data_IF_609428872967
#
_entry.id   IF_609428872967
#
_cell.length_a   1.000
_cell.length_b   1.000
_cell.length_c   1.000
_cell.angle_alpha   90.00
_cell.angle_beta   90.00
_cell.angle_gamma   90.00
#
_symmetry.space_group_name_H-M   'P 1'
#
loop_
_entity.id
_entity.type
_entity.pdbx_description
1 polymer ?
#
# COMPACT_ATOMS: atom_id res chain seq x y z
N UNK A 1 30.83 14.55 17.33
CA UNK A 1 28.90 13.63 17.63
C UNK A 1 28.86 13.71 18.72
N UNK A 2 28.34 14.24 19.44
CA UNK A 2 27.75 13.92 20.71
C UNK A 2 26.38 12.75 21.11
N UNK A 3 27.18 11.85 21.34
CA UNK A 3 26.00 10.48 21.57
C UNK A 3 25.40 10.98 22.73
N UNK A 4 24.08 10.61 22.49
CA UNK A 4 22.94 10.70 23.32
C UNK A 4 22.43 8.70 23.55
N UNK A 5 22.27 8.54 25.04
CA UNK A 5 21.99 7.21 25.35
C UNK A 5 20.48 7.07 25.39
N UNK A 6 19.55 6.53 24.72
CA UNK A 6 18.02 6.02 25.00
C UNK A 6 18.02 4.48 25.23
N UNK A 7 16.74 4.29 26.10
CA UNK A 7 16.71 3.12 26.56
C UNK A 7 15.00 2.58 25.83
N UNK A 8 14.90 1.48 25.39
CA UNK A 8 13.42 0.99 25.26
C UNK A 8 13.24 -0.03 25.11
N UNK A 9 11.84 -0.84 25.55
CA UNK A 9 11.70 -1.76 25.91
C UNK A 9 11.18 -2.57 24.54
N UNK A 10 11.65 -4.30 24.09
CA UNK A 10 11.27 -4.86 22.91
C UNK A 10 11.23 -5.87 23.87
N UNK A 11 10.00 -7.32 23.26
CA UNK A 11 9.64 -8.16 23.46
C UNK A 11 11.46 -9.38 23.73
N UNK A 12 11.30 -10.03 24.48
CA UNK A 12 12.81 -10.55 24.54
C UNK A 12 12.94 -11.66 23.31
N UNK A 13 11.87 -12.72 22.92
CA UNK A 13 12.05 -13.34 21.62
C UNK A 13 12.80 -12.36 20.53
N UNK A 14 11.99 -11.24 20.06
CA UNK A 14 12.44 -10.02 19.24
C UNK A 14 13.38 -9.74 19.25
N UNK A 15 14.08 -9.33 20.73
CA UNK A 15 15.38 -8.85 21.02
C UNK A 15 16.44 -9.98 20.58
N UNK A 16 16.45 -11.48 20.98
CA UNK A 16 17.54 -12.53 20.89
C UNK A 16 17.45 -12.62 19.04
N UNK A 17 16.25 -12.72 18.56
CA UNK A 17 16.34 -12.34 16.79
C UNK A 17 16.67 -11.13 16.79
N UNK A 18 16.63 -10.19 16.90
CA UNK A 18 17.29 -9.17 16.42
C UNK A 18 18.77 -9.00 16.62
N UNK A 19 19.52 -9.62 17.42
CA UNK A 19 21.08 -9.82 17.92
C UNK A 19 21.32 -11.02 16.86
N UNK A 20 20.72 -11.77 16.76
CA UNK A 20 21.53 -13.09 15.75
C UNK A 20 21.66 -12.43 14.57
N UNK A 21 20.56 -11.88 14.18
CA UNK A 21 21.01 -11.14 12.87
C UNK A 21 21.58 -10.31 12.62
N UNK A 22 22.06 -9.44 13.61
CA UNK A 22 23.13 -8.47 13.76
C UNK A 22 24.21 -9.27 13.64
N UNK A 23 24.79 -10.15 14.43
CA UNK A 23 25.96 -10.71 14.71
C UNK A 23 26.09 -11.69 13.34
N UNK A 24 24.69 -12.04 12.47
CA UNK A 24 25.45 -12.79 11.31
C UNK A 24 25.63 -11.55 10.22
N UNK A 25 25.89 -10.69 10.42
CA UNK A 25 25.98 -9.70 9.28
C UNK A 25 27.00 -8.31 10.15
N UNK A 26 27.50 -9.02 11.27
CA UNK A 26 28.93 -7.93 11.79
C UNK A 26 28.58 -7.15 11.97
N UNK A 27 27.54 -6.65 12.29
CA UNK A 27 26.97 -5.30 12.50
C UNK A 27 26.76 -5.40 14.20
N UNK A 28 26.68 -4.57 15.13
CA UNK A 28 25.92 -4.06 16.47
C UNK A 28 24.83 -3.43 16.08
N UNK A 29 23.83 -3.94 16.99
CA UNK A 29 22.66 -3.39 17.07
C UNK A 29 22.11 -1.84 17.38
N UNK A 30 23.26 -1.46 18.12
CA UNK A 30 23.04 0.24 17.78
C UNK A 30 23.41 1.10 16.52
N UNK A 31 24.76 0.75 15.98
CA UNK A 31 25.04 1.15 14.73
C UNK A 31 23.78 0.87 13.21
N UNK A 32 23.37 -0.52 13.55
CA UNK A 32 22.38 -1.03 12.53
C UNK A 32 21.07 -0.35 12.77
N UNK A 33 20.64 -0.12 14.18
CA UNK A 33 19.38 0.86 14.65
C UNK A 33 19.87 2.81 13.86
N UNK A 34 20.71 2.81 14.16
CA UNK A 34 21.18 4.58 13.64
C UNK A 34 21.28 4.45 12.12
N UNK A 35 21.74 3.51 11.39
CA UNK A 35 21.10 3.48 9.96
C UNK A 35 20.32 3.26 9.49
N UNK A 36 19.06 2.76 10.10
CA UNK A 36 18.05 2.80 10.42
C UNK A 36 17.23 4.34 10.72
N UNK A 37 17.53 4.46 11.46
CA UNK A 37 17.02 6.15 11.57
C UNK A 37 16.93 7.43 10.61
N UNK A 38 18.75 7.12 10.17
CA UNK A 38 19.48 7.81 9.55
C UNK A 38 18.62 7.34 8.28
N UNK A 39 18.53 6.71 6.98
CA UNK A 39 17.32 6.27 6.30
C UNK A 39 16.29 6.76 6.45
N UNK A 40 15.62 6.63 7.39
CA UNK A 40 14.14 7.44 7.58
C UNK A 40 13.71 8.90 7.75
N UNK A 41 15.25 9.77 8.30
CA UNK A 41 15.46 10.76 8.12
C UNK A 41 15.58 11.33 7.07
N UNK A 42 16.75 10.52 5.82
CA UNK A 42 16.42 11.01 4.54
C UNK A 42 15.96 10.69 3.76
N UNK A 43 15.23 9.75 3.92
CA UNK A 43 14.02 9.32 2.72
C UNK A 43 13.26 8.94 3.65
N UNK A 44 11.81 9.78 4.37
CA UNK A 44 10.83 9.68 4.73
C UNK A 44 9.67 9.25 3.80
N UNK A 45 9.89 7.80 3.85
CA UNK A 45 8.81 7.15 3.27
C UNK A 45 7.53 6.88 4.04
N UNK A 46 6.85 8.27 3.13
CA UNK A 46 5.55 8.52 4.04
C UNK A 46 4.64 7.05 4.43
N UNK A 47 4.58 7.12 5.70
CA UNK A 47 3.65 6.04 5.99
C UNK A 47 2.20 5.14 5.51
N UNK A 48 1.72 6.36 4.96
CA UNK A 48 0.44 6.91 4.31
C UNK A 48 0.70 7.43 2.93
N UNK A 49 0.69 6.78 1.96
CA UNK A 49 0.39 7.38 0.77
C UNK A 49 -0.35 7.35 -0.15
N UNK A 50 -1.41 8.62 -0.83
CA UNK A 50 -2.76 8.44 -1.33
C UNK A 50 -1.99 9.12 -2.82
N UNK A 51 -2.56 8.56 -3.93
CA UNK A 51 -2.31 8.69 -5.09
C UNK A 51 -3.64 8.60 -6.25
N UNK A 52 -3.24 8.62 -7.63
CA UNK A 52 -4.48 8.31 -8.23
C UNK A 52 -4.00 7.41 -9.40
N UNK A 53 -4.11 5.75 -9.83
CA UNK A 53 -4.33 5.39 -11.01
C UNK A 53 -4.16 5.75 -11.98
N UNK A 54 -3.17 5.50 -12.46
CA UNK A 54 -3.21 6.31 -14.37
C UNK A 54 -2.61 4.48 -15.37
N UNK A 55 -3.74 4.41 -16.20
CA UNK A 55 -3.08 3.38 -17.48
C UNK A 55 -2.77 4.37 -18.68
N UNK A 56 -1.80 3.89 -19.39
CA UNK A 56 -1.32 4.43 -20.17
C UNK A 56 -0.89 3.65 -21.18
N UNK A 57 -1.36 3.70 -22.50
CA UNK A 57 -1.24 2.95 -24.01
C UNK A 57 0.42 3.06 -24.77
N UNK A 58 1.23 2.51 -24.52
CA UNK A 58 2.36 2.44 -25.50
C UNK A 58 1.87 1.85 -26.59
N UNK A 59 1.43 2.61 -27.87
CA UNK A 59 1.88 2.10 -29.10
C UNK A 59 2.81 1.41 -29.67
N UNK A 60 4.40 1.77 -29.52
CA UNK A 60 4.97 0.98 -29.68
C UNK A 60 5.32 -0.42 -29.80
N UNK A 61 4.67 -0.86 -28.67
CA UNK A 61 4.75 -2.16 -28.35
C UNK A 61 3.66 -3.00 -27.58
N UNK A 62 2.44 -2.12 -28.25
CA UNK A 62 1.27 -2.62 -27.94
C UNK A 62 0.97 -3.07 -26.95
N UNK A 63 1.65 -2.21 -26.02
CA UNK A 63 1.39 -3.00 -24.16
C UNK A 63 0.87 -1.41 -22.99
N UNK A 64 0.38 -1.60 -21.96
CA UNK A 64 -0.06 -0.77 -21.15
C UNK A 64 1.07 -0.84 -19.93
N UNK A 65 1.13 0.23 -19.76
CA UNK A 65 1.42 0.85 -17.95
C UNK A 65 0.95 1.02 -17.16
N UNK A 66 0.69 0.26 -16.01
CA UNK A 66 -0.17 0.93 -14.70
C UNK A 66 0.55 1.76 -13.77
N UNK A 67 0.62 2.43 -13.60
CA UNK A 67 0.98 3.51 -12.76
C UNK A 67 0.34 4.26 -11.82
N UNK A 68 0.72 4.54 -10.30
CA UNK A 68 0.21 5.29 -9.37
C UNK A 68 0.53 6.83 -9.59
N UNK A 69 -0.13 7.98 -9.72
CA UNK A 69 0.92 9.46 -9.49
C UNK A 69 0.53 9.67 -8.30
N UNK A 70 1.63 9.96 -7.16
CA UNK A 70 1.22 10.20 -5.68
C UNK A 70 1.15 11.60 -5.78
N UNK A 71 0.39 12.09 -4.35
CA UNK A 71 -0.23 13.39 -3.98
C UNK A 71 1.74 14.13 -4.17
N UNK A 72 2.29 13.45 -3.33
CA UNK A 72 3.93 14.16 -3.41
C UNK A 72 4.27 14.13 -5.24
N UNK A 73 3.47 14.22 -6.04
CA UNK A 73 3.65 14.32 -7.78
C UNK A 73 4.98 13.25 -8.08
N UNK A 74 5.48 12.40 -7.17
CA UNK A 74 6.16 11.09 -8.06
C UNK A 74 5.49 9.59 -8.71
N UNK A 75 5.86 9.44 -9.37
CA UNK A 75 5.04 8.50 -10.15
C UNK A 75 5.44 6.97 -9.96
N UNK A 76 4.58 5.93 -9.11
CA UNK A 76 5.03 4.45 -9.14
C UNK A 76 4.09 3.55 -10.51
N UNK A 77 5.28 2.74 -10.84
CA UNK A 77 4.65 1.84 -11.58
C UNK A 77 4.46 0.76 -11.09
N UNK A 78 3.11 0.12 -11.08
CA UNK A 78 2.71 -0.75 -10.65
C UNK A 78 3.32 -1.89 -11.34
N UNK A 79 2.19 -2.02 -12.79
CA UNK A 79 2.76 -3.13 -13.95
C UNK A 79 3.12 -2.29 -15.07
N UNK A 80 4.01 -3.05 -15.43
CA UNK A 80 4.94 -2.36 -16.69
C UNK A 80 4.48 -3.64 -17.90
N UNK A 81 4.60 -3.43 -19.41
CA UNK A 81 4.32 -4.30 -20.65
C UNK A 81 3.30 -5.16 -20.20
N UNK A 82 1.80 -4.63 -19.74
CA UNK A 82 0.60 -5.01 -19.75
C UNK A 82 0.01 -5.28 -20.93
N UNK A 83 -0.33 -7.00 -21.16
CA UNK A 83 -1.25 -6.93 -22.77
C UNK A 83 -2.61 -6.24 -22.67
N UNK A 84 -3.07 -6.20 -23.66
CA UNK A 84 -4.30 -5.68 -24.21
C UNK A 84 -5.54 -6.58 -23.65
N UNK A 85 -5.24 -7.67 -23.92
CA UNK A 85 -5.55 -9.05 -23.01
C UNK A 85 -6.42 -9.20 -21.51
N UNK A 86 -4.95 -8.70 -20.67
CA UNK A 86 -4.89 -8.78 -19.29
C UNK A 86 -5.63 -7.57 -19.25
N UNK A 87 -6.02 -6.46 -19.42
CA UNK A 87 -6.27 -5.16 -19.23
C UNK A 87 -8.02 -5.39 -19.41
N UNK A 88 -8.67 -6.17 -20.62
CA UNK A 88 -9.55 -6.58 -20.82
C UNK A 88 -10.39 -7.73 -19.79
N UNK A 89 -10.00 -8.94 -19.50
CA UNK A 89 -9.82 -9.85 -18.40
C UNK A 89 -9.93 -8.90 -16.81
N UNK A 90 -9.15 -8.18 -16.08
CA UNK A 90 -9.23 -7.26 -15.19
C UNK A 90 -10.62 -6.42 -15.25
N UNK A 91 -11.12 -6.03 -16.49
CA UNK A 91 -12.36 -4.70 -16.62
C UNK A 91 -13.36 -5.91 -16.39
N UNK A 92 -13.30 -7.11 -16.97
CA UNK A 92 -14.46 -7.82 -16.59
C UNK A 92 -14.29 -8.57 -15.21
N UNK A 93 -13.49 -8.64 -14.18
CA UNK A 93 -13.22 -9.18 -13.18
C UNK A 93 -14.17 -8.06 -12.53
N UNK A 94 -13.03 -7.18 -12.47
CA UNK A 94 -13.53 -5.51 -11.34
C UNK A 94 -15.46 -5.62 -11.45
N UNK A 95 -15.73 -5.33 -12.78
CA UNK A 95 -17.10 -4.87 -13.04
C UNK A 95 -17.91 -5.98 -12.71
N UNK A 96 -17.97 -7.68 -12.42
CA UNK A 96 -18.09 -8.73 -11.81
C UNK A 96 -18.47 -8.33 -10.12
N UNK A 97 -17.06 -7.90 -9.80
CA UNK A 97 -17.26 -8.01 -8.47
C UNK A 97 -18.28 -6.44 -7.88
N UNK A 98 -18.05 -5.72 -8.63
CA UNK A 98 -18.96 -3.97 -8.66
C UNK A 98 -20.32 -4.50 -8.10
N UNK A 99 -20.93 -5.08 -9.53
CA UNK A 99 -21.93 -6.21 -9.32
C UNK A 99 -22.45 -6.85 -8.77
N UNK A 100 -21.76 -7.76 -7.89
CA UNK A 100 -21.61 -8.99 -6.95
C UNK A 100 -21.88 -7.78 -5.32
N UNK A 101 -21.53 -6.32 -5.25
CA UNK A 101 -21.00 -5.55 -4.29
C UNK A 101 -22.65 -5.07 -3.93
N UNK A 102 -22.56 -4.47 -5.43
CA UNK A 102 -24.07 -3.93 -5.33
C UNK A 102 -25.27 -4.83 -5.21
N UNK A 103 -25.10 -5.92 -5.83
CA UNK A 103 -26.53 -6.91 -5.44
C UNK A 103 -26.51 -6.82 -3.86
N UNK A 104 -25.56 -8.15 -3.24
CA UNK A 104 -25.30 -7.95 -1.56
C UNK A 104 -26.25 -6.61 -1.11
N UNK A 105 -25.26 -5.31 -1.24
CA UNK A 105 -26.01 -4.07 -0.46
C UNK A 105 -27.28 -3.75 -0.63
N UNK A 106 -27.99 -4.22 -2.10
CA UNK A 106 -29.34 -4.18 -2.44
C UNK A 106 -29.58 -2.86 -3.49
N UNK A 107 -28.22 -2.41 -3.65
CA UNK A 107 -28.43 -1.54 -4.63
C UNK A 107 -28.95 -1.42 -5.89
N UNK A 108 -30.35 -0.77 -6.13
CA UNK A 108 -30.73 -1.15 -7.48
C UNK A 108 -30.66 -0.14 -8.39
N UNK A 109 -30.26 0.96 -7.89
CA UNK A 109 -30.02 1.83 -9.04
C UNK A 109 -28.42 2.86 -8.82
N UNK A 110 -27.86 2.72 -10.15
CA UNK A 110 -26.49 3.37 -10.19
C UNK A 110 -26.05 4.46 -9.11
N UNK A 111 -26.99 5.73 -8.86
CA UNK A 111 -26.81 6.64 -8.34
C UNK A 111 -27.24 6.50 -6.36
N UNK A 112 -27.90 5.51 -6.38
CA UNK A 112 -28.65 5.12 -5.04
C UNK A 112 -27.03 4.91 -3.69
N UNK A 113 -27.52 5.32 -2.56
CA UNK A 113 -26.23 5.38 -1.76
C UNK A 113 -26.83 4.61 -0.49
N UNK A 114 -26.19 3.13 -0.53
CA UNK A 114 -26.55 2.08 0.75
C UNK A 114 -26.75 2.83 1.71
N UNK A 115 -27.94 2.59 2.63
CA UNK A 115 -28.20 3.07 4.11
C UNK A 115 -28.48 1.97 4.69
N UNK A 116 -27.55 2.06 6.03
CA UNK A 116 -27.62 1.06 6.81
C UNK A 116 -28.81 1.19 7.84
N UNK A 117 -29.04 -0.68 7.90
CA UNK A 117 -30.28 -1.04 8.51
C UNK A 117 -30.85 -0.40 9.68
N UNK A 118 -30.03 -0.02 10.65
CA UNK A 118 -29.86 0.31 11.77
C UNK A 118 -30.38 1.42 12.18
N UNK A 119 -30.21 2.61 10.68
CA UNK A 119 -30.54 4.03 10.93
C UNK A 119 -32.17 3.65 10.57
N UNK A 120 -32.36 2.73 10.10
CA UNK A 120 -34.02 3.05 9.29
C UNK A 120 -34.87 2.04 10.43
N UNK A 121 -34.10 0.89 11.42
CA UNK A 121 -34.98 0.28 12.71
C UNK A 121 -35.18 0.81 13.65
N UNK A 122 -34.69 2.33 13.87
CA UNK A 122 -34.32 3.17 14.87
C UNK A 122 -33.93 2.09 16.35
N UNK A 123 -33.26 3.11 17.02
CA UNK A 123 -32.74 2.26 18.59
C UNK A 123 -34.36 2.07 18.84
N UNK A 124 -33.87 0.50 19.14
CA UNK A 124 -35.36 -0.14 20.07
C UNK A 124 -34.38 0.00 21.55
#
# INVERSE_FOLDING_TARGET
MDYRSVSTKMPVNEVTLFKSFCDKKGVTPASLIRDLILREIEVPIPHTVAGKNRITYDKRTDQFIWSVKLDNGEKVNVLQNVSPAFLEELQDMVSRGLNERASFIGKVENDSVPVPSDILRGKR
#
